data_IF_767746753606
#
_entry.id   IF_767746753606
#
_cell.length_a   1.000
_cell.length_b   1.000
_cell.length_c   1.000
_cell.angle_alpha   90.00
_cell.angle_beta   90.00
_cell.angle_gamma   90.00
#
_symmetry.space_group_name_H-M   'P 1'
#
loop_
_entity.id
_entity.type
_entity.pdbx_description
1 polymer ?
#
# COMPACT_ATOMS: atom_id res chain seq x y z
N UNK A 1 -38.14 57.93 -39.67
CA UNK A 1 -37.83 58.40 -38.71
C UNK A 1 -37.83 57.12 -37.54
N UNK A 2 -36.81 56.50 -37.60
CA UNK A 2 -36.84 55.11 -36.75
C UNK A 2 -35.73 55.12 -35.65
N UNK A 3 -36.42 55.53 -34.58
CA UNK A 3 -35.13 55.14 -33.14
C UNK A 3 -34.65 54.35 -33.01
N UNK A 4 -33.17 53.93 -32.37
CA UNK A 4 -32.43 53.43 -32.40
C UNK A 4 -32.58 53.28 -30.67
N UNK A 5 -33.01 52.14 -30.28
CA UNK A 5 -33.13 51.91 -28.66
C UNK A 5 -31.56 51.55 -28.21
N UNK A 6 -30.57 52.11 -27.81
CA UNK A 6 -29.25 50.99 -27.69
C UNK A 6 -29.60 50.88 -25.90
N UNK A 7 -29.67 49.40 -25.87
CA UNK A 7 -29.46 48.11 -25.04
C UNK A 7 -28.24 47.99 -24.48
N UNK A 8 -27.84 48.79 -22.98
CA UNK A 8 -26.85 48.46 -22.92
C UNK A 8 -26.69 47.06 -21.74
N UNK A 9 -25.78 46.36 -22.25
CA UNK A 9 -25.54 45.24 -21.67
C UNK A 9 -25.09 45.39 -20.24
N UNK A 10 -25.30 44.96 -18.99
CA UNK A 10 -24.28 45.46 -17.72
C UNK A 10 -24.18 44.05 -17.56
N UNK A 11 -22.57 43.61 -17.83
CA UNK A 11 -21.81 42.56 -17.53
C UNK A 11 -21.61 42.44 -15.79
N UNK A 12 -22.41 41.86 -14.84
CA UNK A 12 -21.99 41.62 -13.15
C UNK A 12 -21.07 40.90 -13.51
N UNK A 13 -19.76 41.13 -13.23
CA UNK A 13 -18.56 39.81 -13.04
C UNK A 13 -18.74 39.72 -11.55
N UNK A 14 -19.31 38.94 -11.18
CA UNK A 14 -19.20 38.27 -9.84
C UNK A 14 -18.12 37.59 -9.61
N UNK A 15 -17.18 38.71 -9.02
CA UNK A 15 -15.67 37.97 -8.47
C UNK A 15 -16.41 37.18 -7.00
N UNK A 16 -15.88 35.59 -7.32
CA UNK A 16 -16.09 34.72 -5.86
C UNK A 16 -14.61 35.09 -5.57
N UNK A 17 -14.16 35.82 -4.52
CA UNK A 17 -13.39 35.96 -3.62
C UNK A 17 -13.62 34.38 -2.64
N UNK A 18 -12.95 33.26 -3.25
CA UNK A 18 -12.86 31.99 -2.18
C UNK A 18 -12.30 32.85 -0.76
N UNK A 19 -12.68 32.79 0.29
CA UNK A 19 -12.21 33.44 1.15
C UNK A 19 -11.74 31.35 2.23
N UNK A 20 -10.63 30.99 1.93
CA UNK A 20 -10.33 29.81 2.60
C UNK A 20 -9.87 30.25 3.80
N UNK A 21 -11.15 30.17 4.80
CA UNK A 21 -11.09 30.11 6.07
C UNK A 21 -10.22 29.01 6.50
N UNK A 22 -9.49 29.52 6.96
CA UNK A 22 -8.26 28.59 7.56
C UNK A 22 -8.62 27.20 8.80
N UNK A 23 -9.85 26.82 8.67
CA UNK A 23 -10.71 25.50 9.71
C UNK A 23 -10.48 24.22 8.88
N UNK A 24 -9.44 23.50 9.06
CA UNK A 24 -9.33 22.28 8.11
C UNK A 24 -8.35 21.28 8.58
N UNK A 25 -7.50 22.41 8.75
CA UNK A 25 -5.84 20.84 8.74
C UNK A 25 -5.94 19.99 10.22
N UNK A 26 -6.06 20.65 11.29
CA UNK A 26 -6.62 19.54 12.76
C UNK A 26 -7.52 18.86 12.49
N UNK A 27 -8.48 19.18 11.53
CA UNK A 27 -9.23 17.81 11.22
C UNK A 27 -8.57 16.89 10.32
N UNK A 28 -7.85 17.29 9.48
CA UNK A 28 -7.27 16.01 8.67
C UNK A 28 -6.23 14.92 9.16
N UNK A 29 -5.65 15.01 10.46
CA UNK A 29 -5.16 14.69 10.96
C UNK A 29 -5.20 14.49 11.98
N UNK A 30 -6.36 14.18 12.47
CA UNK A 30 -7.54 13.51 14.39
C UNK A 30 -6.64 12.12 14.57
N UNK A 31 -5.39 11.49 13.89
CA UNK A 31 -5.40 10.32 14.73
C UNK A 31 -3.32 10.68 14.39
N UNK A 32 -3.20 11.37 14.67
CA UNK A 32 -1.69 12.22 14.63
C UNK A 32 -1.65 12.87 16.35
N UNK A 33 -0.22 12.38 16.55
CA UNK A 33 0.02 13.82 17.43
C UNK A 33 0.75 15.03 16.89
N UNK A 34 0.91 16.10 17.86
CA UNK A 34 1.76 17.15 16.63
C UNK A 34 3.39 16.61 16.48
N UNK A 35 3.95 16.65 15.44
CA UNK A 35 4.82 16.01 15.58
C UNK A 35 6.08 16.57 14.11
N UNK A 36 7.29 16.92 14.53
CA UNK A 36 8.11 16.85 13.21
C UNK A 36 8.21 16.22 12.10
N UNK A 37 7.51 15.04 11.81
CA UNK A 37 7.45 14.20 10.03
C UNK A 37 6.20 15.13 9.86
N UNK A 38 5.40 15.25 10.54
CA UNK A 38 3.44 15.71 10.22
C UNK A 38 3.83 17.15 9.66
N UNK A 39 4.52 17.69 10.51
CA UNK A 39 4.98 19.50 10.30
C UNK A 39 5.54 19.16 8.99
N UNK A 40 6.87 18.57 8.46
CA UNK A 40 7.75 18.16 7.30
C UNK A 40 6.39 18.29 6.37
N UNK A 41 5.72 17.22 6.12
CA UNK A 41 4.76 16.80 5.51
C UNK A 41 3.93 17.80 5.03
N UNK A 42 3.15 18.49 5.67
CA UNK A 42 1.76 19.56 5.61
C UNK A 42 3.00 20.86 4.93
N UNK A 43 3.75 21.10 5.67
CA UNK A 43 4.85 22.12 4.80
C UNK A 43 5.19 22.18 3.49
N UNK A 44 5.69 20.77 3.32
CA UNK A 44 6.52 20.40 1.59
C UNK A 44 4.90 20.13 0.75
N UNK A 45 3.88 19.87 1.21
CA UNK A 45 2.06 19.85 0.61
C UNK A 45 2.32 20.98 0.66
N UNK A 46 2.48 22.24 1.60
CA UNK A 46 1.63 23.41 1.18
C UNK A 46 2.41 24.32 0.51
N UNK A 47 4.22 23.72 0.02
CA UNK A 47 4.92 24.83 -0.87
C UNK A 47 4.54 24.28 -2.62
N UNK A 48 4.32 23.27 -2.76
CA UNK A 48 4.43 22.26 -3.63
C UNK A 48 2.51 22.21 -4.26
N UNK A 49 2.09 22.85 -3.93
CA UNK A 49 0.61 23.19 -4.31
C UNK A 49 0.83 24.31 -3.94
N UNK A 50 1.39 25.86 -3.94
CA UNK A 50 0.99 26.58 -4.04
C UNK A 50 1.59 27.43 -5.42
N UNK A 51 0.87 27.78 -6.40
CA UNK A 51 1.37 28.25 -7.13
C UNK A 51 2.18 29.23 -7.76
N UNK A 52 2.45 29.89 -6.77
CA UNK A 52 3.91 31.23 -6.47
C UNK A 52 4.75 30.81 -6.02
N UNK A 53 4.65 29.26 -5.60
CA UNK A 53 5.83 28.82 -4.78
C UNK A 53 7.16 28.45 -6.17
N UNK A 54 8.39 28.58 -5.66
CA UNK A 54 9.43 28.71 -6.49
C UNK A 54 9.43 26.42 -6.23
N UNK A 55 8.81 26.20 -5.55
CA UNK A 55 8.47 24.63 -4.98
C UNK A 55 7.06 24.00 -6.31
N UNK A 56 6.43 24.53 -6.79
CA UNK A 56 5.16 24.23 -7.07
C UNK A 56 5.36 23.20 -8.07
N UNK A 57 4.80 22.21 -8.02
CA UNK A 57 4.51 20.71 -8.82
C UNK A 57 3.35 20.70 -9.16
N UNK A 58 3.03 20.26 -10.93
CA UNK A 58 1.54 20.40 -11.72
C UNK A 58 1.01 19.54 -11.00
N UNK A 59 -0.20 19.71 -11.04
CA UNK A 59 -1.14 18.13 -10.62
C UNK A 59 -0.70 16.78 -11.04
N UNK A 60 -0.31 16.68 -12.42
CA UNK A 60 0.30 15.58 -12.91
C UNK A 60 1.33 15.09 -12.53
N UNK A 61 2.11 15.56 -11.80
CA UNK A 61 3.09 15.11 -11.52
C UNK A 61 3.51 14.99 -9.73
N UNK A 62 2.08 15.19 -9.29
CA UNK A 62 2.25 15.31 -7.71
C UNK A 62 1.75 13.49 -7.43
N UNK A 63 2.64 12.58 -7.48
CA UNK A 63 2.67 11.28 -7.30
C UNK A 63 3.43 10.86 -5.70
N UNK A 64 2.81 10.27 -5.38
CA UNK A 64 2.95 9.77 -3.94
C UNK A 64 2.87 7.86 -3.89
N UNK A 65 4.08 7.47 -3.56
CA UNK A 65 3.74 5.62 -3.38
C UNK A 65 4.52 5.38 -2.23
N UNK A 66 3.55 4.87 -1.88
CA UNK A 66 3.25 3.72 -0.20
C UNK A 66 3.69 2.16 -0.69
N UNK A 67 4.42 1.82 0.15
CA UNK A 67 4.46 0.65 0.74
C UNK A 67 3.07 0.21 1.61
N UNK A 68 2.43 -1.36 1.49
CA UNK A 68 1.55 -1.52 1.92
C UNK A 68 1.82 -1.94 3.23
N UNK A 69 2.36 -3.15 3.78
CA UNK A 69 2.64 -3.95 5.01
C UNK A 69 4.01 -3.30 5.77
N UNK A 70 3.33 -2.88 7.32
CA UNK A 70 4.20 -2.37 8.19
C UNK A 70 4.17 -0.72 7.42
N UNK A 71 3.50 -0.35 6.46
CA UNK A 71 3.40 1.14 6.13
C UNK A 71 2.20 1.85 6.20
N UNK A 72 1.40 1.21 5.44
CA UNK A 72 -0.13 1.52 5.35
C UNK A 72 -0.98 0.67 6.57
N UNK A 73 -0.85 -0.78 6.46
CA UNK A 73 -1.55 -1.39 7.37
C UNK A 73 -0.22 -2.08 8.41
N UNK A 74 -0.43 -2.70 9.81
CA UNK A 74 0.18 -3.71 10.60
C UNK A 74 0.97 -4.69 9.72
N UNK A 75 2.27 -4.86 9.78
CA UNK A 75 2.85 -6.02 9.43
C UNK A 75 2.32 -7.34 10.44
N UNK A 76 1.54 -7.53 10.81
CA UNK A 76 0.46 -7.84 12.21
C UNK A 76 1.29 -9.47 12.44
N UNK A 77 0.80 -10.33 13.67
CA UNK A 77 1.39 -11.27 14.13
C UNK A 77 0.32 -12.50 14.08
N UNK A 78 1.15 -13.37 14.06
CA UNK A 78 3.01 -13.53 13.90
C UNK A 78 4.08 -13.23 12.59
N UNK A 79 3.01 -13.08 11.35
CA UNK A 79 3.61 -12.50 10.33
C UNK A 79 2.84 -11.65 9.71
N UNK A 80 3.40 -11.37 8.15
CA UNK A 80 2.82 -10.50 7.22
C UNK A 80 1.29 -10.94 6.70
N UNK A 81 0.28 -10.13 6.39
CA UNK A 81 -1.09 -10.69 5.88
C UNK A 81 -0.89 -12.04 5.07
N UNK A 82 -0.08 -11.48 4.09
CA UNK A 82 -0.15 -12.68 2.97
C UNK A 82 0.65 -14.08 3.19
N UNK A 83 0.96 -14.27 4.30
CA UNK A 83 1.93 -15.58 5.13
C UNK A 83 0.73 -16.07 5.99
N UNK A 84 0.08 -15.12 6.60
CA UNK A 84 -1.13 -15.78 6.88
C UNK A 84 -2.08 -16.75 6.21
N UNK A 85 -2.44 -15.95 5.41
CA UNK A 85 -3.32 -15.86 4.33
C UNK A 85 -3.08 -17.26 3.27
N UNK A 86 -1.31 -17.79 3.13
CA UNK A 86 -1.04 -18.88 2.78
C UNK A 86 -1.06 -19.87 3.76
N UNK A 87 -0.81 -19.97 4.89
CA UNK A 87 -0.88 -20.39 6.05
C UNK A 87 -2.52 -20.95 6.31
N UNK A 88 -3.28 -20.37 6.13
CA UNK A 88 -5.18 -20.63 6.20
C UNK A 88 -5.08 -21.56 5.27
N UNK A 89 -5.05 -21.45 4.21
CA UNK A 89 -5.01 -21.85 2.78
C UNK A 89 -4.49 -23.22 2.47
N UNK A 90 -3.57 -23.31 3.34
CA UNK A 90 -2.72 -24.96 3.37
C UNK A 90 -3.00 -25.47 4.10
N UNK A 91 -3.33 -25.22 5.63
CA UNK A 91 -3.38 -25.88 6.50
C UNK A 91 -5.12 -25.77 7.21
N UNK A 92 -5.76 -24.77 7.63
CA UNK A 92 -6.87 -24.71 7.49
C UNK A 92 -8.10 -24.69 7.00
N UNK A 93 -8.17 -24.15 5.54
CA UNK A 93 -9.04 -24.20 4.70
C UNK A 93 -9.72 -25.31 4.23
N UNK A 94 -11.01 -25.87 5.04
CA UNK A 94 -11.59 -27.05 4.30
C UNK A 94 -11.85 -27.66 3.15
N UNK A 95 -11.81 -26.62 2.16
CA UNK A 95 -12.14 -26.50 1.22
C UNK A 95 -11.00 -26.62 0.17
N UNK A 96 -9.82 -26.84 0.61
CA UNK A 96 -8.51 -26.81 -0.39
C UNK A 96 -8.04 -27.85 0.39
N UNK A 97 -7.20 -28.85 -0.63
CA UNK A 97 -6.36 -29.78 -0.30
C UNK A 97 -4.95 -29.31 -0.33
N UNK A 98 -4.08 -28.82 -0.24
CA UNK A 98 -2.62 -28.56 -0.69
C UNK A 98 -1.88 -29.68 -0.79
N UNK A 99 -0.66 -29.62 -1.70
CA UNK A 99 0.04 -31.12 -1.79
C UNK A 99 1.14 -30.60 -0.56
N UNK A 100 1.95 -31.56 -0.86
CA UNK A 100 2.71 -31.67 0.53
C UNK A 100 4.29 -30.57 0.65
N UNK A 101 4.31 -30.25 -0.74
CA UNK A 101 5.40 -28.69 -0.92
C UNK A 101 4.86 -27.38 -0.12
N UNK A 102 3.63 -27.26 -0.47
CA UNK A 102 2.69 -26.10 -0.10
C UNK A 102 2.17 -26.27 1.30
N UNK A 103 1.88 -27.54 2.24
CA UNK A 103 2.01 -27.41 3.08
C UNK A 103 3.41 -27.36 4.04
N UNK A 104 4.03 -27.89 3.76
CA UNK A 104 5.68 -27.79 4.62
C UNK A 104 6.40 -26.44 4.04
N UNK A 105 5.34 -25.34 3.26
CA UNK A 105 5.73 -23.72 3.21
C UNK A 105 5.12 -23.20 4.12
N UNK A 106 3.49 -23.66 4.37
CA UNK A 106 2.52 -22.98 5.53
C UNK A 106 3.07 -23.41 6.79
N UNK A 107 4.00 -24.26 6.66
CA UNK A 107 3.94 -25.10 8.19
C UNK A 107 5.20 -24.40 8.89
N UNK A 108 6.32 -23.69 8.03
CA UNK A 108 7.78 -23.19 7.84
C UNK A 108 7.16 -22.06 8.34
N UNK A 109 6.33 -21.15 7.95
CA UNK A 109 5.59 -19.95 8.25
C UNK A 109 4.92 -19.90 9.46
N UNK A 110 4.12 -21.09 9.73
CA UNK A 110 3.24 -20.71 11.03
C UNK A 110 4.30 -21.31 12.08
N UNK A 111 5.60 -22.08 12.40
CA UNK A 111 6.15 -22.31 12.91
C UNK A 111 7.20 -20.92 13.56
N UNK A 112 8.07 -20.67 12.65
CA UNK A 112 8.28 -19.42 12.80
C UNK A 112 7.89 -17.98 13.06
N UNK A 113 6.69 -17.82 12.92
CA UNK A 113 5.56 -17.12 13.06
C UNK A 113 5.35 -16.37 14.48
N UNK A 114 5.55 -18.03 15.34
CA UNK A 114 5.52 -17.82 17.04
C UNK A 114 6.43 -17.38 17.57
N UNK A 115 7.63 -17.26 16.90
CA UNK A 115 8.99 -16.48 16.94
C UNK A 115 8.62 -15.28 16.52
N UNK A 116 8.07 -14.38 16.24
CA UNK A 116 8.00 -13.26 15.48
C UNK A 116 8.99 -13.13 14.45
N UNK A 117 9.46 -14.13 13.81
CA UNK A 117 10.27 -14.34 12.59
C UNK A 117 10.05 -14.64 11.17
N UNK A 118 10.39 -14.30 10.38
CA UNK A 118 10.37 -14.66 8.98
C UNK A 118 11.21 -16.09 9.08
N UNK A 119 10.47 -16.97 8.30
CA UNK A 119 11.19 -18.13 8.11
C UNK A 119 12.97 -17.89 7.24
N UNK A 120 13.91 -18.62 8.82
CA UNK A 120 15.22 -18.92 7.64
C UNK A 120 15.38 -19.51 6.90
N UNK A 121 15.00 -19.22 5.44
CA UNK A 121 15.32 -20.06 4.21
C UNK A 121 16.00 -18.69 3.52
N UNK A 122 16.85 -19.21 2.49
CA UNK A 122 17.50 -18.46 1.71
C UNK A 122 16.18 -18.23 0.55
N UNK A 123 16.07 -16.39 0.30
CA UNK A 123 15.27 -16.19 -0.55
C UNK A 123 13.84 -16.71 -0.53
N UNK A 124 13.72 -16.86 0.60
CA UNK A 124 12.35 -16.91 1.44
C UNK A 124 11.21 -16.11 0.56
N UNK A 125 11.24 -14.85 0.23
CA UNK A 125 10.10 -14.22 -0.62
C UNK A 125 10.20 -14.68 -1.79
N UNK A 126 10.90 -15.08 -2.49
CA UNK A 126 10.58 -16.22 -3.78
C UNK A 126 10.07 -17.80 -3.66
N UNK A 127 10.61 -18.11 -2.79
CA UNK A 127 10.05 -19.35 -1.92
C UNK A 127 8.17 -19.41 -1.46
N UNK A 128 7.95 -18.12 -0.79
CA UNK A 128 6.65 -18.12 -0.51
C UNK A 128 5.70 -17.61 -1.89
N UNK A 129 6.51 -16.58 -2.61
CA UNK A 129 5.95 -15.69 -3.46
C UNK A 129 5.53 -17.20 -4.77
N UNK A 130 6.39 -17.78 -5.01
CA UNK A 130 5.66 -19.11 -5.93
C UNK A 130 4.79 -20.60 -5.01
N UNK A 131 4.73 -20.52 -4.17
CA UNK A 131 3.66 -21.12 -3.18
C UNK A 131 2.00 -20.11 -2.85
N UNK A 132 2.40 -18.80 -2.93
CA UNK A 132 1.14 -18.02 -3.21
C UNK A 132 0.61 -18.30 -4.57
N UNK A 133 1.55 -18.11 -5.34
CA UNK A 133 0.69 -18.62 -7.28
C UNK A 133 0.38 -19.52 -7.07
N UNK A 134 1.04 -20.98 -6.48
CA UNK A 134 0.46 -22.43 -6.75
C UNK A 134 -0.95 -22.90 -5.75
N UNK A 135 -1.12 -22.04 -4.90
CA UNK A 135 -2.16 -22.66 -3.61
C UNK A 135 -3.32 -21.60 -3.94
N UNK A 136 -2.99 -20.56 -5.17
CA UNK A 136 -4.50 -19.58 -5.56
C UNK A 136 -4.67 -19.69 -7.51
N UNK A 137 -4.14 -20.94 -8.03
CA UNK A 137 -4.28 -21.24 -9.39
C UNK A 137 -5.51 -21.71 -9.92
N UNK A 138 -6.02 -20.99 -10.74
CA UNK A 138 -7.11 -21.60 -10.71
C UNK A 138 -8.50 -20.66 -10.76
N UNK A 139 -8.28 -19.64 -9.93
CA UNK A 139 -9.19 -18.93 -9.19
C UNK A 139 -9.19 -17.74 -10.71
N UNK A 140 -10.26 -17.17 -10.37
CA UNK A 140 -11.01 -15.90 -11.34
C UNK A 140 -10.10 -14.74 -10.42
N UNK A 141 -9.99 -14.03 -11.03
CA UNK A 141 -9.48 -12.57 -10.45
C UNK A 141 -9.99 -11.84 -9.25
N UNK A 142 -11.93 -12.05 -9.22
CA UNK A 142 -12.54 -12.01 -8.47
C UNK A 142 -12.68 -12.58 -7.56
N UNK A 143 -12.68 -14.16 -7.92
CA UNK A 143 -12.67 -15.20 -7.01
C UNK A 143 -11.80 -14.59 -5.80
N UNK A 144 -10.53 -15.12 -6.31
CA UNK A 144 -9.01 -14.65 -5.44
C UNK A 144 -9.31 -13.36 -4.53
N UNK A 145 -10.12 -12.43 -4.90
CA UNK A 145 -10.35 -11.53 -4.30
C UNK A 145 -11.46 -11.50 -3.15
N UNK A 146 -12.54 -11.85 -3.45
CA UNK A 146 -13.37 -12.68 -2.86
C UNK A 146 -13.13 -13.29 -1.61
N UNK A 147 -11.92 -14.25 -1.54
CA UNK A 147 -11.49 -15.27 -0.80
C UNK A 147 -10.77 -14.60 0.44
N UNK A 148 -9.64 -13.56 -0.78
CA UNK A 148 -8.81 -12.36 0.63
C UNK A 148 -10.03 -11.84 1.40
N UNK A 149 -10.91 -11.11 1.16
CA UNK A 149 -11.97 -10.58 1.49
C UNK A 149 -12.92 -11.25 2.66
N UNK A 150 -13.19 -12.55 2.52
CA UNK A 150 -13.61 -13.81 3.73
C UNK A 150 -12.66 -13.46 4.99
N UNK A 151 -10.83 -14.16 4.09
CA UNK A 151 -10.46 -14.26 5.08
C UNK A 151 -10.16 -12.88 5.63
N UNK A 152 -10.34 -11.90 5.83
CA UNK A 152 -10.10 -10.41 6.32
C UNK A 152 -11.55 -10.29 7.18
N UNK A 153 -11.95 -10.88 6.99
CA UNK A 153 -13.40 -11.13 8.58
C UNK A 153 -12.95 -12.15 9.67
N UNK A 154 -11.75 -12.63 9.50
CA UNK A 154 -11.13 -13.28 10.48
C UNK A 154 -10.68 -12.39 11.93
N UNK A 155 -10.93 -12.88 12.92
CA UNK A 155 -10.22 -12.24 13.99
C UNK A 155 -8.58 -12.22 13.93
N UNK A 156 -7.96 -11.19 13.99
CA UNK A 156 -6.44 -11.31 13.80
C UNK A 156 -5.83 -11.35 15.69
N UNK A 157 -4.71 -12.33 14.98
CA UNK A 157 -4.28 -13.15 16.01
C UNK A 157 -3.18 -12.01 16.40
N UNK A 158 -3.32 -12.24 18.04
CA UNK A 158 -2.39 -11.38 18.76
C UNK A 158 -3.01 -9.95 19.56
N UNK A 159 -4.41 -9.98 18.62
CA UNK A 159 -5.47 -8.74 18.92
C UNK A 159 -6.43 -8.93 19.77
N UNK A 160 -7.16 -7.85 20.70
CA UNK A 160 -8.50 -8.30 20.85
C UNK A 160 -9.24 -6.98 20.14
N UNK A 161 -10.58 -7.43 19.51
CA UNK A 161 -11.35 -6.28 19.08
C UNK A 161 -11.12 -6.00 17.59
N UNK A 162 -10.28 -6.75 16.96
CA UNK A 162 -9.65 -6.27 15.73
C UNK A 162 -9.73 -7.64 14.86
N UNK A 163 -10.66 -7.39 13.91
CA UNK A 163 -10.23 -8.29 12.29
C UNK A 163 -8.95 -8.12 11.78
N UNK A 164 -8.85 -8.96 10.82
CA UNK A 164 -7.40 -8.90 9.33
C UNK A 164 -7.97 -7.53 8.70
N UNK A 165 -9.42 -7.28 8.32
CA UNK A 165 -9.70 -6.01 7.54
C UNK A 165 -9.51 -4.79 8.59
N UNK A 166 -9.00 -4.42 10.01
CA UNK A 166 -9.22 -3.47 10.48
C UNK A 166 -7.53 -3.17 10.44
N UNK A 167 -6.67 -3.86 10.05
CA UNK A 167 -5.54 -4.03 9.84
C UNK A 167 -4.83 -2.30 9.82
N UNK A 168 -5.47 -1.96 8.80
CA UNK A 168 -4.56 0.00 8.60
C UNK A 168 -4.39 1.11 9.87
N UNK A 169 -3.82 1.17 9.45
CA UNK A 169 -3.32 2.29 10.18
C UNK A 169 -3.60 3.60 10.37
N UNK A 170 -4.69 4.11 11.17
CA UNK A 170 -5.64 5.04 11.00
C UNK A 170 -5.12 6.10 11.25
N UNK A 171 -3.93 6.84 11.39
CA UNK A 171 -2.85 7.76 11.38
C UNK A 171 -2.70 8.06 9.27
N UNK A 172 -2.46 6.71 9.27
CA UNK A 172 -1.66 6.28 7.72
C UNK A 172 -3.11 6.57 6.38
N UNK A 173 -4.32 6.21 7.15
CA UNK A 173 -5.51 6.41 5.97
C UNK A 173 -5.59 8.18 6.09
N UNK A 174 -5.18 8.72 7.34
CA UNK A 174 -5.45 10.61 7.19
C UNK A 174 -4.60 11.18 6.51
N UNK A 175 -2.96 10.28 6.05
CA UNK A 175 -2.41 10.90 5.55
C UNK A 175 -2.22 10.51 3.97
N UNK A 176 -2.86 9.35 3.64
CA UNK A 176 -3.50 9.50 1.95
C UNK A 176 -4.92 10.32 1.51
N UNK A 177 -5.40 10.36 2.57
CA UNK A 177 -6.96 11.23 2.37
C UNK A 177 -6.39 12.87 2.33
N UNK A 178 -5.56 12.88 3.41
CA UNK A 178 -4.92 14.03 3.28
C UNK A 178 -4.20 14.81 1.38
N UNK A 179 -3.90 13.78 1.06
CA UNK A 179 -2.36 13.96 -0.03
C UNK A 179 -3.87 13.93 -1.26
N UNK A 180 -4.56 13.38 -1.45
CA UNK A 180 -5.61 13.19 -1.94
C UNK A 180 -6.76 14.24 -2.79
N UNK A 181 -6.60 14.84 -1.09
CA UNK A 181 -7.37 16.12 -1.51
C UNK A 181 -6.51 16.85 -1.72
N UNK A 182 -5.58 17.28 -1.72
CA UNK A 182 -4.47 18.29 -2.27
C UNK A 182 -3.60 17.63 -3.98
N UNK A 183 -4.74 16.80 -4.52
CA UNK A 183 -4.63 16.33 -6.01
C UNK A 183 -3.21 15.63 -5.97
N UNK A 184 -2.77 15.21 -4.75
CA UNK A 184 -2.45 14.11 -5.10
C UNK A 184 -2.54 12.55 -6.00
N UNK A 185 -1.71 11.89 -6.79
CA UNK A 185 -2.16 10.58 -7.09
C UNK A 185 -1.38 9.81 -6.43
N UNK A 186 -1.73 8.92 -5.14
CA UNK A 186 -1.66 8.31 -4.38
C UNK A 186 -1.69 6.69 -5.18
N UNK A 187 -0.13 6.17 -5.27
CA UNK A 187 -0.14 4.61 -5.99
C UNK A 187 0.52 3.90 -4.69
N UNK A 188 -0.22 2.17 -4.62
CA UNK A 188 0.56 1.55 -3.26
C UNK A 188 1.26 0.66 -4.23
N UNK A 189 2.39 0.29 -3.69
CA UNK A 189 3.37 0.07 -4.00
C UNK A 189 4.20 -1.27 -3.36
N UNK A 190 3.54 -2.15 -2.96
CA UNK A 190 4.25 -3.26 -1.97
C UNK A 190 4.90 -4.73 -2.99
N UNK A 191 5.19 -5.53 -1.71
CA UNK A 191 5.78 -6.94 -2.33
C UNK A 191 4.55 -7.79 -2.03
N UNK A 192 3.57 -7.40 -1.49
CA UNK A 192 2.59 -8.53 -1.46
C UNK A 192 1.84 -8.84 -2.91
N UNK A 193 1.06 -9.28 -3.08
CA UNK A 193 0.36 -9.84 -4.15
C UNK A 193 -0.61 -8.79 -4.66
N UNK A 194 -0.43 -7.97 -5.80
CA UNK A 194 -1.35 -7.10 -6.47
C UNK A 194 -2.60 -7.37 -5.87
N UNK A 195 -3.51 -8.41 -5.99
CA UNK A 195 -4.83 -8.62 -5.82
C UNK A 195 -5.42 -8.54 -4.26
N UNK A 196 -4.58 -9.49 -3.45
CA UNK A 196 -4.26 -8.84 -1.91
C UNK A 196 -4.39 -7.32 -1.67
N UNK A 197 -3.46 -6.48 -1.83
CA UNK A 197 -3.03 -5.59 -1.99
C UNK A 197 -4.50 -4.91 -2.15
N UNK A 198 -5.26 -5.06 -3.26
CA UNK A 198 -6.59 -4.56 -4.11
C UNK A 198 -7.85 -4.75 -2.95
N UNK A 199 -7.85 -6.06 -2.44
CA UNK A 199 -8.42 -6.67 -1.22
C UNK A 199 -8.47 -5.73 -0.02
N UNK A 200 -7.21 -5.18 0.60
CA UNK A 200 -6.79 -4.59 1.60
C UNK A 200 -7.34 -3.19 1.50
N UNK A 201 -6.64 -2.52 0.70
CA UNK A 201 -6.75 -1.64 0.65
C UNK A 201 -7.55 -0.39 -0.54
N UNK A 202 -8.50 -0.73 -1.27
CA UNK A 202 -9.13 0.33 -2.30
C UNK A 202 -10.23 0.39 -1.40
N UNK A 203 -10.94 -0.34 -0.92
CA UNK A 203 -12.65 0.08 -0.42
C UNK A 203 -11.83 1.13 0.87
N UNK A 204 -10.94 0.82 1.41
CA UNK A 204 -10.94 1.78 2.97
C UNK A 204 -9.92 3.49 2.63
N UNK A 205 -9.19 3.10 1.53
CA UNK A 205 -8.63 4.22 1.30
C UNK A 205 -9.09 5.53 -0.23
N UNK A 206 -10.18 4.53 -1.15
CA UNK A 206 -10.86 5.26 -1.90
C UNK A 206 -10.17 5.39 -2.89
N UNK A 207 -9.08 3.70 -2.98
CA UNK A 207 -7.98 4.14 -4.13
C UNK A 207 -8.61 3.25 -5.07
N UNK A 208 -8.19 4.11 -6.76
CA UNK A 208 -8.96 2.78 -7.59
C UNK A 208 -7.51 1.88 -7.81
N UNK A 209 -8.20 0.28 -8.30
CA UNK A 209 -7.65 -0.39 -8.29
C UNK A 209 -6.23 -0.92 -9.23
N UNK A 210 -6.20 0.04 -10.25
CA UNK A 210 -5.33 0.42 -10.93
C UNK A 210 -3.74 1.12 -10.06
N UNK A 211 -4.04 1.89 -8.78
CA UNK A 211 -3.32 2.64 -8.79
C UNK A 211 -3.07 1.60 -7.54
N UNK A 212 -2.87 -0.09 -7.91
CA UNK A 212 -1.95 -0.69 -6.91
C UNK A 212 -1.29 -1.90 -7.67
N UNK A 213 -0.24 -1.50 -7.13
CA UNK A 213 0.87 -2.29 -8.03
C UNK A 213 1.62 -2.46 -6.64
N UNK A 214 1.79 -4.34 -7.09
CA UNK A 214 2.32 -5.53 -6.41
C UNK A 214 3.04 -6.60 -6.57
N UNK A 215 3.21 -8.00 -5.63
CA UNK A 215 3.53 -8.69 -6.35
C UNK A 215 2.41 -9.10 -7.63
N UNK A 216 3.39 -9.86 -9.11
CA UNK A 216 2.50 -10.52 -9.82
C UNK A 216 2.51 -11.88 -9.93
N UNK A 217 1.67 -12.72 -10.64
CA UNK A 217 1.26 -14.28 -10.99
C UNK A 217 1.01 -14.13 -12.65
N UNK A 218 1.27 -15.02 -12.67
CA UNK A 218 0.79 -15.14 -14.43
C UNK A 218 -0.72 -15.26 -14.35
N UNK A 219 -1.46 -14.47 -15.53
CA UNK A 219 -3.20 -15.01 -15.81
C UNK A 219 -3.09 -15.53 -16.91
N UNK A 220 -4.10 -16.92 -17.13
CA UNK A 220 -4.00 -17.58 -18.25
C UNK A 220 -5.54 -18.05 -18.75
N UNK A 221 -5.68 -17.81 -19.89
CA UNK A 221 -7.39 -18.64 -19.94
C UNK A 221 -7.21 -20.02 -20.00
N UNK A 222 -8.84 -20.39 -19.30
CA UNK A 222 -9.16 -21.67 -18.53
C UNK A 222 -9.47 -22.52 -19.55
N UNK A 223 -8.74 -22.99 -21.20
CA UNK A 223 -9.02 -23.45 -22.13
C UNK A 223 -7.18 -23.21 -22.97
N UNK A 224 -6.18 -22.41 -22.24
CA UNK A 224 -5.45 -22.34 -22.92
C UNK A 224 -4.06 -23.53 -22.77
N UNK A 225 -4.47 -24.50 -21.73
CA UNK A 225 -3.32 -25.45 -21.55
C UNK A 225 -1.93 -25.06 -21.14
N UNK A 226 -1.02 -26.15 -22.12
CA UNK A 226 0.20 -25.26 -21.38
C UNK A 226 0.76 -24.40 -22.85
N UNK A 227 0.00 -24.05 -23.71
CA UNK A 227 0.61 -23.03 -24.49
C UNK A 227 0.79 -21.61 -23.98
N UNK A 228 2.27 -21.36 -24.59
CA UNK A 228 2.22 -20.22 -24.26
C UNK A 228 1.24 -18.55 -24.68
N UNK A 229 1.08 -17.83 -24.05
CA UNK A 229 0.10 -16.53 -24.73
C UNK A 229 0.62 -16.12 -25.86
N UNK A 230 1.72 -16.00 -26.78
CA UNK A 230 1.65 -15.82 -28.25
C UNK A 230 1.25 -16.71 -29.14
N UNK A 231 0.76 -18.06 -28.26
CA UNK A 231 0.33 -19.53 -29.32
C UNK A 231 -1.15 -19.32 -28.92
N UNK A 232 -1.97 -18.67 -28.14
CA UNK A 232 -3.04 -18.37 -28.12
C UNK A 232 -3.82 -17.69 -28.22
N UNK A 233 -4.63 -17.40 -28.34
CA UNK A 233 -5.84 -16.50 -28.52
C UNK A 233 -6.89 -16.10 -27.32
N UNK A 234 -7.08 -15.77 -26.71
CA UNK A 234 -8.28 -15.82 -25.56
C UNK A 234 -9.53 -15.78 -26.69
N UNK A 235 -10.55 -16.30 -26.24
CA UNK A 235 -11.96 -16.81 -27.10
C UNK A 235 -13.03 -16.23 -26.47
N UNK A 236 -13.48 -14.94 -27.09
CA UNK A 236 -14.31 -13.99 -26.49
C UNK A 236 -15.32 -14.50 -27.07
N UNK A 237 -15.86 -15.76 -27.21
CA UNK A 237 -17.38 -16.62 -27.78
C UNK A 237 -17.79 -17.30 -26.22
N UNK A 238 -17.02 -16.85 -25.04
CA UNK A 238 -17.69 -16.74 -23.99
C UNK A 238 -17.37 -18.58 -22.95
N UNK A 239 -16.24 -18.82 -23.98
CA UNK A 239 -15.95 -20.25 -23.36
C UNK A 239 -14.39 -19.86 -22.48
N UNK A 240 -13.81 -18.65 -22.88
CA UNK A 240 -12.94 -18.27 -21.61
C UNK A 240 -12.98 -17.75 -20.45
N UNK A 241 -12.49 -18.14 -19.25
CA UNK A 241 -12.22 -16.98 -18.15
C UNK A 241 -10.67 -16.66 -18.29
N UNK A 242 -10.89 -15.87 -17.70
CA UNK A 242 -9.23 -15.40 -17.00
C UNK A 242 -8.80 -15.80 -15.64
N UNK A 243 -8.13 -16.62 -15.47
CA UNK A 243 -8.00 -17.16 -14.13
C UNK A 243 -6.05 -17.06 -14.06
N UNK A 244 -5.62 -16.83 -12.85
CA UNK A 244 -4.56 -17.18 -11.81
C UNK A 244 -3.70 -18.23 -12.63
N UNK A 245 -2.68 -18.02 -13.05
CA UNK A 245 -1.74 -19.10 -13.31
C UNK A 245 -0.94 -19.60 -11.57
N UNK A 246 0.23 -20.62 -11.90
CA UNK A 246 0.83 -21.00 -10.81
C UNK A 246 2.27 -20.46 -11.07
N UNK A 247 2.70 -19.45 -11.66
CA UNK A 247 3.71 -18.55 -11.97
C UNK A 247 3.66 -17.73 -11.41
N UNK A 248 4.94 -17.44 -10.66
CA UNK A 248 5.71 -16.22 -9.70
C UNK A 248 5.80 -15.40 -11.23
N UNK A 249 5.76 -14.17 -11.48
CA UNK A 249 6.20 -13.07 -12.29
C UNK A 249 7.46 -12.29 -11.95
N UNK A 250 6.76 -11.77 -10.44
CA UNK A 250 7.59 -10.78 -9.72
C UNK A 250 7.67 -10.95 -8.53
N UNK A 251 8.23 -10.98 -7.74
CA UNK A 251 8.07 -10.23 -6.39
C UNK A 251 8.59 -8.98 -6.50
N UNK A 252 7.80 -8.08 -5.73
CA UNK A 252 7.59 -6.65 -6.14
C UNK A 252 9.10 -6.45 -5.03
N UNK A 253 9.74 -6.28 -4.60
CA UNK A 253 10.51 -5.67 -3.84
C UNK A 253 11.84 -5.36 -4.09
N UNK A 254 12.64 -4.11 -3.28
CA UNK A 254 14.19 -3.47 -3.59
C UNK A 254 13.83 -3.14 -5.00
N UNK A 255 14.65 -3.15 -5.99
CA UNK A 255 14.89 -2.54 -6.86
C UNK A 255 13.19 -3.03 -7.88
N UNK A 256 12.89 -4.25 -7.99
CA UNK A 256 11.62 -4.31 -8.10
C UNK A 256 10.58 -2.97 -8.10
N UNK A 257 10.47 -2.59 -6.72
CA UNK A 257 9.32 -1.75 -7.22
C UNK A 257 9.84 -0.38 -7.50
N UNK A 258 10.96 0.06 -8.13
CA UNK A 258 11.21 0.94 -9.18
C UNK A 258 11.21 0.48 -10.31
N UNK A 259 11.81 -0.81 -11.10
CA UNK A 259 10.69 -1.24 -12.42
C UNK A 259 9.61 -1.16 -12.61
N UNK A 260 8.60 -0.99 -11.38
CA UNK A 260 7.70 -1.61 -11.48
C UNK A 260 7.26 0.09 -11.70
N UNK A 261 7.12 1.01 -10.67
CA UNK A 261 6.77 2.08 -10.68
C UNK A 261 6.95 2.74 -12.21
N UNK A 262 8.77 2.35 -12.54
CA UNK A 262 8.52 3.07 -14.00
C UNK A 262 7.63 2.98 -15.29
N UNK A 263 7.39 1.17 -15.36
CA UNK A 263 6.71 0.45 -16.23
C UNK A 263 5.12 1.07 -15.77
N UNK A 264 4.38 1.37 -14.96
CA UNK A 264 3.15 1.00 -14.78
C UNK A 264 3.08 2.76 -14.45
N UNK A 265 3.52 3.11 -13.86
CA UNK A 265 3.44 4.85 -13.57
C UNK A 265 3.96 5.98 -14.35
N UNK A 266 4.89 5.13 -15.26
CA UNK A 266 6.06 6.00 -16.36
C UNK A 266 6.31 7.34 -15.71
N UNK A 267 5.96 8.06 -14.20
CA UNK A 267 6.72 9.10 -14.07
C UNK A 267 7.74 8.85 -12.45
N UNK A 268 8.61 10.05 -12.15
CA UNK A 268 9.06 9.67 -10.58
C UNK A 268 8.33 10.32 -9.76
N UNK A 269 7.88 9.17 -8.64
CA UNK A 269 7.60 9.76 -7.46
C UNK A 269 8.08 11.05 -6.80
N UNK A 270 7.37 11.74 -6.62
CA UNK A 270 7.85 13.33 -5.36
C UNK A 270 7.72 12.68 -3.72
N UNK A 271 6.89 12.29 -3.55
CA UNK A 271 6.63 11.59 -2.28
C UNK A 271 6.71 9.61 -2.13
N UNK A 272 7.30 9.32 -1.11
CA UNK A 272 7.45 7.65 -1.26
C UNK A 272 7.71 7.81 0.67
N UNK A 273 6.34 6.76 1.03
CA UNK A 273 6.10 6.13 2.49
C UNK A 273 6.50 4.48 2.46
N UNK A 274 7.00 4.16 3.51
CA UNK A 274 8.06 2.79 3.49
C UNK A 274 8.15 2.32 4.96
N UNK A 275 8.95 1.00 5.24
CA UNK A 275 9.13 0.80 6.66
C UNK A 275 10.55 -0.13 6.60
N UNK A 276 11.02 -0.92 5.72
CA UNK A 276 12.02 -1.52 5.23
C UNK A 276 12.60 -1.06 4.44
N UNK A 277 13.92 -2.42 4.35
CA UNK A 277 15.12 -2.73 3.37
C UNK A 277 14.51 -2.52 2.37
N UNK A 278 13.33 -3.38 1.93
CA UNK A 278 12.33 -3.55 1.03
C UNK A 278 12.18 -2.31 -0.34
N UNK A 279 11.99 -1.03 1.01
CA UNK A 279 11.74 -0.23 0.26
C UNK A 279 13.04 0.85 -0.23
N UNK A 280 14.05 1.10 0.61
CA UNK A 280 15.38 1.85 0.22
C UNK A 280 15.43 1.76 -1.13
N UNK A 281 15.21 1.05 -2.08
CA UNK A 281 15.51 1.38 -3.59
C UNK A 281 14.67 2.31 -3.90
N UNK A 282 12.90 2.05 -3.69
CA UNK A 282 11.73 2.98 -4.16
C UNK A 282 12.09 4.86 -3.29
N UNK A 283 12.86 4.63 -2.20
CA UNK A 283 13.31 5.91 -1.59
C UNK A 283 14.08 6.50 -2.33
N UNK A 284 15.33 6.05 -2.65
CA UNK A 284 16.10 6.20 -3.83
C UNK A 284 15.85 6.88 -4.61
N UNK A 285 14.93 6.17 -5.49
CA UNK A 285 14.27 6.54 -6.53
C UNK A 285 13.48 8.30 -6.83
N UNK A 286 12.90 8.07 -5.54
CA UNK A 286 12.00 9.22 -5.18
C UNK A 286 12.59 10.35 -5.40
N UNK A 287 13.54 10.54 -4.35
CA UNK A 287 14.33 11.42 -3.89
C UNK A 287 16.34 11.70 -4.49
N UNK A 288 16.39 10.86 -5.35
CA UNK A 288 17.58 11.56 -6.07
C UNK A 288 17.58 11.80 -7.40
N UNK A 289 18.06 12.59 -7.79
CA UNK A 289 17.86 13.14 -9.08
C UNK A 289 16.37 13.91 -9.47
N UNK A 290 15.96 13.87 -8.76
CA UNK A 290 14.22 14.25 -9.24
C UNK A 290 14.13 15.76 -9.89
N UNK A 291 13.32 15.94 -10.34
CA UNK A 291 13.27 17.36 -11.06
C UNK A 291 12.58 18.08 -10.30
N UNK A 292 11.76 17.66 -9.01
CA UNK A 292 10.94 18.60 -8.07
C UNK A 292 11.85 18.17 -7.24
N UNK A 293 11.43 18.83 -5.96
CA UNK A 293 11.97 18.31 -4.34
C UNK A 293 11.04 17.09 -4.34
N UNK A 294 11.78 16.65 -3.58
CA UNK A 294 11.20 15.10 -3.10
C UNK A 294 11.52 14.58 -1.95
N UNK A 295 10.23 13.69 -1.13
CA UNK A 295 10.68 13.51 0.04
C UNK A 295 10.99 11.87 0.21
N UNK A 296 10.75 11.24 1.29
CA UNK A 296 10.86 10.07 1.96
C UNK A 296 10.91 9.61 3.42
N UNK A 297 9.87 9.52 3.47
CA UNK A 297 9.08 8.89 4.45
C UNK A 297 9.39 7.47 5.12
N UNK A 298 10.02 7.27 6.54
CA UNK A 298 10.23 5.88 7.02
C UNK A 298 9.39 5.57 8.31
N UNK A 299 8.16 5.02 8.17
CA UNK A 299 7.68 4.08 9.45
C UNK A 299 8.69 3.03 10.30
N UNK A 300 8.54 3.60 11.20
CA UNK A 300 9.05 2.69 12.33
C UNK A 300 8.60 2.48 13.56
N UNK A 301 8.23 0.92 13.77
CA UNK A 301 7.62 -0.38 14.59
C UNK A 301 8.23 0.40 15.80
N UNK A 302 8.00 1.06 16.86
CA UNK A 302 8.35 1.26 17.47
C UNK A 302 7.92 1.53 18.67
N UNK A 303 6.45 1.03 18.79
CA UNK A 303 5.32 0.96 20.01
C UNK A 303 5.26 -0.66 20.13
N UNK A 304 5.75 -1.22 21.62
CA UNK A 304 5.26 -2.24 21.90
C UNK A 304 4.02 -2.56 22.74
N UNK A 305 3.42 -1.43 22.77
CA UNK A 305 2.26 -1.36 23.58
C UNK A 305 0.68 -1.52 23.22
N UNK A 306 1.25 -0.91 21.95
CA UNK A 306 -0.21 -1.09 21.23
C UNK A 306 0.09 -2.03 19.76
N UNK A 307 1.35 -2.10 19.68
CA UNK A 307 1.18 -3.32 18.07
C UNK A 307 2.45 -4.50 18.55
N UNK A 308 2.75 -5.05 17.92
CA UNK A 308 3.66 -6.13 18.13
C UNK A 308 5.17 -5.17 17.36
N UNK A 309 6.14 -5.35 18.16
CA UNK A 309 7.15 -4.29 18.07
C UNK A 309 8.84 -5.20 17.97
N UNK A 310 9.70 -5.21 17.69
CA UNK A 310 10.94 -5.94 17.89
C UNK A 310 11.57 -4.34 18.32
N UNK A 311 11.99 -4.19 19.13
CA UNK A 311 12.49 -2.78 19.61
C UNK A 311 14.21 -2.70 18.92
N UNK A 312 14.21 -3.47 19.32
CA UNK A 312 15.90 -3.98 19.01
C UNK A 312 16.43 -3.26 17.92
N UNK A 313 15.77 -4.28 16.78
CA UNK A 313 15.79 -4.55 15.70
C UNK A 313 15.18 -2.80 14.87
N UNK A 314 14.29 -2.32 15.45
CA UNK A 314 13.59 -1.10 14.91
C UNK A 314 14.88 0.12 15.23
N UNK A 315 15.61 0.11 16.64
CA UNK A 315 16.11 0.96 16.70
C UNK A 315 17.44 0.94 15.80
N UNK A 316 18.11 -0.48 15.07
CA UNK A 316 19.03 -0.35 14.22
C UNK A 316 18.92 -0.28 12.82
N UNK A 317 17.47 -0.14 12.67
CA UNK A 317 16.64 -0.08 11.24
C UNK A 317 16.87 1.83 11.50
N UNK A 318 15.90 2.64 12.21
CA UNK A 318 16.55 3.60 12.64
C UNK A 318 17.50 4.60 12.23
N UNK A 319 18.64 3.77 12.65
CA UNK A 319 20.01 4.63 12.57
C UNK A 319 20.62 4.80 11.70
N UNK A 320 20.25 3.39 10.72
CA UNK A 320 20.66 3.23 9.37
C UNK A 320 20.15 4.32 8.12
N UNK A 321 19.00 4.22 8.44
CA UNK A 321 17.74 5.37 7.51
C UNK A 321 17.92 6.62 8.34
N UNK A 322 18.39 6.62 9.33
CA UNK A 322 18.67 8.57 9.27
C UNK A 322 20.09 9.16 8.82
N UNK A 323 20.94 8.10 8.53
CA UNK A 323 22.02 8.34 7.39
C UNK A 323 21.78 8.71 6.03
N UNK A 324 20.34 8.35 5.46
CA UNK A 324 19.53 8.60 4.10
C UNK A 324 18.93 10.02 4.12
N UNK A 325 19.00 10.36 5.45
CA UNK A 325 18.01 11.79 4.64
C UNK A 325 16.12 11.57 4.69
N UNK A 326 16.14 10.50 5.37
CA UNK A 326 14.55 9.55 5.36
C UNK A 326 14.22 10.55 6.54
N UNK A 327 12.48 11.03 6.54
CA UNK A 327 11.90 11.76 7.54
C UNK A 327 11.43 10.41 8.20
N UNK A 328 11.85 10.25 9.49
CA UNK A 328 11.50 9.45 10.56
C UNK A 328 9.69 9.64 11.07
N UNK A 329 8.80 8.46 10.75
CA UNK A 329 7.58 8.41 11.62
C UNK A 329 7.91 7.49 12.34
N UNK A 330 8.01 7.28 14.07
CA UNK A 330 7.42 7.11 15.28
C UNK A 330 6.02 6.69 15.56
N UNK A 331 5.81 5.42 15.44
CA UNK A 331 4.47 4.61 15.77
C UNK A 331 4.05 5.24 17.25
N UNK A 332 5.00 5.60 18.16
CA UNK A 332 5.14 5.54 19.81
C UNK A 332 4.51 7.11 19.76
N UNK A 333 5.50 7.83 19.27
CA UNK A 333 5.35 9.46 19.15
C UNK A 333 4.61 10.25 18.23
N UNK A 334 4.46 10.09 17.23
CA UNK A 334 3.56 10.35 16.33
C UNK A 334 1.91 9.89 16.06
N UNK A 335 2.10 9.14 16.39
CA UNK A 335 0.92 8.27 16.47
C UNK A 335 -0.15 8.63 17.75
N UNK A 336 -1.30 9.32 17.48
CA UNK A 336 -2.18 8.83 18.82
C UNK A 336 -2.50 7.86 18.58
N UNK A 337 -3.47 7.39 17.71
CA UNK A 337 -3.29 6.02 17.52
C UNK A 337 -3.24 5.04 16.62
N UNK A 338 -3.29 3.72 16.84
CA UNK A 338 -2.38 3.03 15.59
C UNK A 338 -4.00 2.37 15.00
N UNK A 339 -4.59 1.12 15.63
CA UNK A 339 -6.08 0.35 14.85
C UNK A 339 -7.20 1.19 15.48
N UNK A 340 -6.95 1.81 16.18
CA UNK A 340 -8.36 2.35 16.80
C UNK A 340 -8.33 2.55 18.59
N UNK A 341 -8.81 2.98 19.10
CA UNK A 341 -9.38 3.23 20.49
C UNK A 341 -9.83 2.11 21.18
N UNK A 342 -10.32 1.07 20.83
CA UNK A 342 -11.16 -0.45 20.79
C UNK A 342 -9.93 -1.68 20.80
N UNK A 343 -8.74 -1.62 20.10
CA UNK A 343 -7.82 -2.48 19.85
C UNK A 343 -7.28 -2.54 21.19
N UNK A 344 -6.68 -4.10 21.13
CA UNK A 344 -6.08 -4.06 22.43
C UNK A 344 -4.89 -5.46 21.94
N UNK A 345 -3.74 -4.76 22.14
CA UNK A 345 -2.67 -6.10 21.76
C UNK A 345 -2.64 -6.98 22.98
N UNK A 346 -2.55 -8.32 22.69
CA UNK A 346 -2.38 -9.45 23.26
C UNK A 346 -1.46 -10.47 23.60
N UNK A 347 -0.75 -11.02 24.62
CA UNK A 347 0.06 -11.43 24.24
C UNK A 347 0.25 -12.83 23.50
#
# INVERSE_FOLDING_TARGET
MKQFKKIVCLVLIFSLTFIFSGCGEEDSFKNWNKCDSLDQLTSYVSKVTNTTSSDFIPIEDRIAVFDMDGTLCGELFPEYLEYLLLAYRCLDDPNYQADDDLKNVATLIRESGKNYKTPKVDNFDLVHGRAQAKAFAGLTPSEFISYVKDFLQLDAVGFQNMKYADSLYKPMIDVVKYLVKHQFTCYVVSGSDRMICRAVVCDQLDLPEKQVIGMDVNLVATHQGDKDGLNYQFNSGGEDELVRGDELIIKNLKMNKVQQIVQEIGKQPVLSFGNSSGDVSMHEYTITNNKYKALAFMLIADDNERDHADLEETAKRKASWEEHNYVIISMKNDFKTIYGANVIMTE
#
